data_IF_928987171716
#
_entry.id   IF_928987171716
#
_cell.length_a   1.000
_cell.length_b   1.000
_cell.length_c   1.000
_cell.angle_alpha   90.00
_cell.angle_beta   90.00
_cell.angle_gamma   90.00
#
_symmetry.space_group_name_H-M   'P 1'
#
loop_
_entity.id
_entity.type
_entity.pdbx_description
1 polymer ?
#
# COMPACT_ATOMS: atom_id res chain seq x y z
N UNK A 1 -27.02 -3.20 -48.21
CA UNK A 1 -27.24 -4.34 -49.73
C UNK A 1 -29.15 -3.60 -49.77
N UNK A 2 -29.29 -3.65 -51.12
CA UNK A 2 -30.49 -3.37 -51.47
C UNK A 2 -31.39 -4.89 -51.49
N UNK A 3 -32.57 -4.94 -51.17
CA UNK A 3 -33.88 -5.99 -51.22
C UNK A 3 -33.37 -6.72 -51.99
N UNK A 4 -33.59 -6.02 -53.34
CA UNK A 4 -33.78 -6.93 -54.56
C UNK A 4 -32.50 -7.79 -54.38
N UNK A 5 -31.02 -7.55 -54.43
CA UNK A 5 -29.75 -7.95 -54.49
C UNK A 5 -29.96 -9.30 -53.41
N UNK A 6 -30.67 -8.94 -52.04
CA UNK A 6 -30.53 -9.76 -50.98
C UNK A 6 -31.72 -11.08 -51.57
N UNK A 7 -32.96 -10.57 -52.14
CA UNK A 7 -33.56 -12.03 -52.59
C UNK A 7 -33.05 -12.78 -53.66
N UNK A 8 -32.59 -12.22 -54.75
CA UNK A 8 -31.53 -12.45 -55.63
C UNK A 8 -30.37 -13.65 -54.89
N UNK A 9 -29.64 -13.45 -53.81
CA UNK A 9 -29.14 -14.11 -53.25
C UNK A 9 -29.61 -15.14 -52.03
N UNK A 10 -30.37 -14.93 -51.77
CA UNK A 10 -31.19 -16.06 -50.92
C UNK A 10 -32.00 -16.80 -52.26
N UNK A 11 -32.82 -16.71 -53.02
CA UNK A 11 -33.29 -17.41 -54.28
C UNK A 11 -31.80 -18.73 -54.97
N UNK A 12 -30.79 -17.87 -54.89
CA UNK A 12 -29.34 -18.65 -55.23
C UNK A 12 -29.18 -19.66 -54.30
N UNK A 13 -29.35 -19.24 -52.92
CA UNK A 13 -28.74 -20.38 -52.10
C UNK A 13 -30.03 -21.67 -51.78
N UNK A 14 -31.68 -21.26 -52.23
CA UNK A 14 -32.51 -22.28 -52.45
C UNK A 14 -32.18 -23.29 -53.20
N UNK A 15 -31.81 -22.54 -54.63
CA UNK A 15 -32.04 -23.39 -55.90
C UNK A 15 -30.83 -24.31 -55.69
N UNK A 16 -29.80 -23.92 -54.79
CA UNK A 16 -28.82 -24.78 -55.30
C UNK A 16 -29.30 -26.18 -54.17
N UNK A 17 -28.46 -27.82 -55.10
CA UNK A 17 -29.47 -28.76 -54.87
C UNK A 17 -28.61 -29.20 -53.28
N UNK A 18 -27.59 -29.13 -52.47
CA UNK A 18 -27.32 -29.00 -51.05
C UNK A 18 -28.48 -28.91 -49.99
N UNK A 19 -29.30 -27.71 -50.33
CA UNK A 19 -30.09 -27.62 -49.30
C UNK A 19 -31.81 -28.47 -49.00
N UNK A 20 -31.71 -29.16 -50.13
CA UNK A 20 -33.02 -29.85 -50.44
C UNK A 20 -33.08 -30.84 -48.95
N UNK A 21 -32.17 -31.56 -48.48
CA UNK A 21 -32.64 -31.98 -46.75
C UNK A 21 -32.94 -31.55 -45.67
N UNK A 22 -33.07 -29.93 -45.38
CA UNK A 22 -33.29 -29.71 -44.24
C UNK A 22 -33.69 -28.44 -44.60
N UNK A 23 -34.78 -28.14 -43.77
CA UNK A 23 -35.43 -26.16 -43.71
C UNK A 23 -34.19 -25.82 -43.34
N UNK A 24 -33.53 -24.82 -43.69
CA UNK A 24 -32.72 -23.69 -42.76
C UNK A 24 -32.53 -23.07 -42.26
N UNK A 25 -32.39 -22.57 -40.66
CA UNK A 25 -32.33 -21.77 -40.05
C UNK A 25 -31.94 -20.40 -40.40
N UNK A 26 -32.40 -19.12 -40.54
CA UNK A 26 -31.78 -18.05 -40.08
C UNK A 26 -31.49 -16.99 -39.44
N UNK A 27 -29.63 -17.35 -39.71
CA UNK A 27 -28.87 -16.54 -38.23
C UNK A 27 -27.90 -15.10 -38.59
N UNK A 28 -28.37 -14.46 -37.17
CA UNK A 28 -27.14 -13.34 -37.87
C UNK A 28 -25.35 -13.86 -36.63
N UNK A 29 -24.93 -13.29 -37.58
CA UNK A 29 -23.26 -13.77 -36.74
C UNK A 29 -23.07 -12.64 -35.77
N UNK A 30 -22.56 -12.88 -34.66
CA UNK A 30 -22.31 -12.92 -33.34
C UNK A 30 -20.57 -12.35 -33.77
N UNK A 31 -19.74 -11.27 -34.06
CA UNK A 31 -18.63 -10.73 -33.47
C UNK A 31 -17.95 -11.21 -31.91
N UNK A 32 -17.09 -12.81 -32.50
CA UNK A 32 -16.69 -13.08 -31.57
C UNK A 32 -15.59 -13.52 -31.68
N UNK A 33 -14.45 -12.82 -31.92
CA UNK A 33 -12.83 -12.98 -32.03
C UNK A 33 -11.83 -14.00 -31.37
N UNK A 34 -11.44 -15.08 -32.16
CA UNK A 34 -10.93 -15.93 -31.12
C UNK A 34 -11.79 -17.40 -30.66
N UNK A 35 -13.30 -17.55 -31.46
CA UNK A 35 -14.14 -18.70 -31.26
C UNK A 35 -13.56 -19.64 -31.77
N UNK A 36 -13.43 -21.08 -31.29
CA UNK A 36 -13.13 -22.25 -31.95
C UNK A 36 -14.13 -22.87 -31.61
N UNK A 37 -14.50 -23.56 -32.86
CA UNK A 37 -15.95 -23.96 -33.53
C UNK A 37 -16.65 -23.58 -34.53
N UNK A 38 -18.64 -23.90 -34.36
CA UNK A 38 -19.17 -23.42 -35.07
C UNK A 38 -19.66 -21.89 -35.34
N UNK A 39 -19.46 -20.90 -36.36
CA UNK A 39 -19.83 -19.63 -36.35
C UNK A 39 -20.90 -19.37 -35.46
N UNK A 40 -20.41 -18.56 -33.73
CA UNK A 40 -21.49 -18.28 -33.56
C UNK A 40 -22.54 -17.02 -33.96
N UNK A 41 -23.72 -17.88 -33.72
CA UNK A 41 -24.86 -16.75 -34.18
C UNK A 41 -26.17 -17.02 -34.01
N UNK A 42 -27.14 -15.59 -33.98
CA UNK A 42 -28.16 -15.60 -33.22
C UNK A 42 -29.39 -16.03 -34.27
N UNK A 43 -30.34 -16.78 -33.80
CA UNK A 43 -31.61 -16.87 -34.63
C UNK A 43 -32.10 -15.65 -34.91
N UNK A 44 -32.89 -15.34 -36.07
CA UNK A 44 -33.93 -14.73 -36.30
C UNK A 44 -35.17 -14.87 -36.15
N UNK A 45 -36.07 -14.20 -35.48
CA UNK A 45 -37.36 -14.07 -34.87
C UNK A 45 -38.51 -13.90 -35.90
N UNK A 46 -37.82 -12.81 -36.30
CA UNK A 46 -39.33 -12.24 -37.17
C UNK A 46 -38.50 -11.35 -38.15
N UNK A 47 -39.10 -11.21 -39.43
CA UNK A 47 -38.68 -9.88 -40.49
C UNK A 47 -39.93 -8.84 -40.71
N UNK A 48 -40.14 -7.92 -40.74
CA UNK A 48 -40.95 -6.94 -40.80
C UNK A 48 -40.14 -5.82 -42.18
N UNK A 49 -41.35 -5.47 -42.74
CA UNK A 49 -41.54 -4.07 -43.99
C UNK A 49 -41.52 -2.86 -42.90
N UNK A 50 -40.52 -1.96 -42.81
CA UNK A 50 -40.46 -0.73 -42.24
C UNK A 50 -41.66 -0.05 -42.63
N UNK A 51 -42.32 0.42 -41.67
CA UNK A 51 -43.62 1.20 -41.38
C UNK A 51 -43.58 2.82 -41.19
N UNK A 52 -44.08 4.07 -41.91
CA UNK A 52 -44.27 5.34 -41.66
C UNK A 52 -42.69 5.84 -41.58
N UNK A 53 -41.82 6.47 -40.20
CA UNK A 53 -40.60 6.47 -40.71
C UNK A 53 -39.06 5.40 -41.00
N UNK A 54 -39.63 4.49 -41.26
CA UNK A 54 -38.94 3.32 -41.41
C UNK A 54 -39.12 2.74 -42.85
N UNK A 55 -39.87 3.59 -43.85
CA UNK A 55 -40.86 3.37 -44.70
C UNK A 55 -39.32 2.94 -45.98
N UNK A 56 -39.42 1.83 -46.51
CA UNK A 56 -38.45 1.44 -47.67
C UNK A 56 -37.45 0.76 -46.95
N UNK A 57 -37.10 0.30 -45.59
CA UNK A 57 -36.06 -0.07 -44.65
C UNK A 57 -37.16 -2.03 -44.78
N UNK A 58 -36.23 -3.00 -44.63
CA UNK A 58 -36.63 -4.55 -44.05
C UNK A 58 -35.85 -4.56 -42.56
N UNK A 59 -36.72 -5.00 -41.89
CA UNK A 59 -36.45 -5.09 -40.09
C UNK A 59 -35.83 -6.52 -39.99
N UNK A 60 -34.55 -6.78 -39.36
CA UNK A 60 -34.64 -8.52 -39.06
C UNK A 60 -34.34 -8.26 -38.00
N UNK A 61 -35.52 -8.66 -36.57
CA UNK A 61 -35.92 -8.84 -35.05
C UNK A 61 -35.19 -10.04 -34.87
N UNK A 62 -33.39 -10.23 -34.09
CA UNK A 62 -33.00 -11.23 -33.47
C UNK A 62 -33.89 -11.80 -32.33
N UNK A 63 -33.59 -13.08 -31.85
CA UNK A 63 -34.39 -13.56 -30.67
C UNK A 63 -33.72 -13.20 -29.70
N UNK A 64 -32.09 -12.57 -29.40
CA UNK A 64 -31.71 -11.83 -28.33
C UNK A 64 -31.36 -10.65 -29.22
N UNK A 65 -31.73 -9.40 -28.35
CA UNK A 65 -31.39 -7.79 -28.85
C UNK A 65 -29.90 -7.79 -29.07
N UNK A 66 -29.31 -7.02 -30.28
CA UNK A 66 -28.02 -6.62 -30.70
C UNK A 66 -27.63 -5.55 -29.50
N UNK A 67 -26.45 -5.24 -29.05
CA UNK A 67 -25.72 -4.29 -28.58
C UNK A 67 -24.65 -3.49 -29.34
N UNK A 68 -24.64 -2.12 -29.52
CA UNK A 68 -23.99 -1.32 -30.56
C UNK A 68 -22.21 -1.20 -29.31
N UNK A 69 -21.50 -1.88 -29.95
CA UNK A 69 -19.76 -1.27 -29.45
C UNK A 69 -19.10 -0.37 -30.28
N UNK A 70 -18.32 0.93 -29.01
CA UNK A 70 -17.51 1.42 -29.64
C UNK A 70 -16.33 0.96 -30.19
N UNK A 71 -16.01 1.42 -30.92
CA UNK A 71 -14.45 1.28 -32.10
C UNK A 71 -13.27 1.13 -30.97
N UNK A 72 -13.07 1.90 -29.75
CA UNK A 72 -12.15 1.44 -28.54
C UNK A 72 -12.70 -0.25 -27.95
N UNK A 73 -13.87 -0.17 -27.84
CA UNK A 73 -14.09 -1.75 -27.32
C UNK A 73 -13.88 -2.83 -28.19
N UNK A 74 -13.86 -2.57 -29.69
CA UNK A 74 -13.61 -3.66 -30.21
C UNK A 74 -12.01 -3.75 -30.53
N UNK A 75 -11.03 -2.97 -30.35
CA UNK A 75 -9.62 -2.95 -29.97
C UNK A 75 -9.22 -3.42 -28.47
N UNK A 76 -9.79 -3.18 -27.40
CA UNK A 76 -10.03 -4.02 -26.40
C UNK A 76 -10.15 -5.33 -26.12
N UNK A 77 -11.14 -5.59 -26.99
CA UNK A 77 -11.70 -7.19 -27.38
C UNK A 77 -10.32 -8.14 -27.75
N UNK A 78 -10.47 -7.27 -29.25
CA UNK A 78 -9.39 -7.88 -29.97
C UNK A 78 -7.75 -8.33 -29.44
N UNK A 79 -7.32 -7.37 -28.28
CA UNK A 79 -6.28 -7.34 -27.27
C UNK A 79 -6.15 -8.30 -26.50
N UNK A 80 -7.47 -8.19 -25.52
CA UNK A 80 -7.54 -9.10 -25.02
C UNK A 80 -7.48 -11.11 -25.39
N UNK A 81 -7.89 -11.07 -26.40
CA UNK A 81 -7.95 -12.25 -27.54
C UNK A 81 -6.70 -12.46 -27.55
N UNK A 82 -5.71 -11.80 -27.91
CA UNK A 82 -4.01 -12.18 -28.30
C UNK A 82 -3.66 -12.26 -27.42
N UNK A 83 -3.53 -11.37 -25.97
CA UNK A 83 -3.05 -11.96 -24.95
C UNK A 83 -3.41 -13.13 -23.95
N UNK A 84 -4.67 -13.62 -23.90
CA UNK A 84 -5.16 -14.79 -23.01
C UNK A 84 -6.53 -14.68 -23.01
N UNK A 85 -6.76 -15.93 -23.90
CA UNK A 85 -8.03 -16.13 -24.01
C UNK A 85 -9.55 -15.89 -23.40
N UNK A 86 -9.45 -15.39 -21.90
CA UNK A 86 -10.20 -14.87 -21.13
C UNK A 86 -10.15 -13.29 -20.64
N UNK A 87 -10.98 -12.41 -20.63
CA UNK A 87 -10.70 -10.67 -19.40
C UNK A 87 -10.31 -11.46 -17.98
N UNK A 88 -10.71 -12.52 -17.75
CA UNK A 88 -10.33 -13.08 -16.46
C UNK A 88 -9.40 -13.37 -16.23
N UNK A 89 -8.38 -14.14 -17.15
CA UNK A 89 -7.17 -14.76 -17.27
C UNK A 89 -6.05 -13.36 -16.91
N UNK A 90 -6.68 -12.67 -17.87
CA UNK A 90 -5.95 -10.58 -17.87
C UNK A 90 -6.05 -9.96 -16.77
N UNK A 91 -7.30 -10.35 -16.10
CA UNK A 91 -7.21 -9.45 -14.73
C UNK A 91 -6.58 -10.12 -13.50
N UNK A 92 -6.39 -11.55 -13.66
CA UNK A 92 -5.41 -12.01 -12.78
C UNK A 92 -3.85 -12.00 -12.98
N UNK A 93 -3.82 -11.88 -14.48
CA UNK A 93 -1.83 -11.74 -14.95
C UNK A 93 -1.84 -10.04 -14.31
N UNK A 94 -2.58 -9.04 -14.50
CA UNK A 94 -2.15 -7.83 -13.94
C UNK A 94 -2.33 -7.70 -12.66
N UNK A 95 -2.99 -8.38 -12.14
CA UNK A 95 -3.12 -8.69 -10.16
C UNK A 95 -1.64 -9.08 -9.72
N UNK A 96 -1.32 -10.27 -10.72
CA UNK A 96 -0.33 -10.96 -10.15
C UNK A 96 0.71 -10.22 -10.41
N UNK A 97 0.76 -9.49 -11.49
CA UNK A 97 1.80 -8.51 -11.73
C UNK A 97 2.50 -7.84 -10.95
N UNK A 98 1.37 -7.21 -10.68
CA UNK A 98 1.39 -5.98 -9.22
C UNK A 98 1.66 -6.23 -8.23
N UNK A 99 1.27 -7.20 -7.90
CA UNK A 99 2.01 -7.86 -6.45
C UNK A 99 3.28 -8.25 -6.30
N UNK A 100 3.73 -9.05 -7.76
CA UNK A 100 5.33 -9.03 -8.18
C UNK A 100 6.07 -7.92 -8.06
N UNK A 101 5.76 -7.11 -8.34
CA UNK A 101 6.05 -5.51 -8.15
C UNK A 101 6.66 -5.10 -6.94
N UNK A 102 5.65 -4.65 -6.19
CA UNK A 102 5.04 -4.58 -5.26
C UNK A 102 6.33 -5.82 -4.22
N UNK A 103 6.22 -7.13 -4.18
CA UNK A 103 6.61 -7.72 -3.59
C UNK A 103 8.63 -7.21 -3.74
N UNK A 104 9.10 -7.11 -5.48
CA UNK A 104 10.63 -6.54 -5.86
C UNK A 104 11.15 -6.01 -4.46
N UNK A 105 10.01 -4.62 -4.58
CA UNK A 105 10.59 -3.35 -3.91
C UNK A 105 10.42 -3.56 -2.15
N UNK A 106 9.87 -4.40 -1.61
CA UNK A 106 9.78 -4.98 -0.34
C UNK A 106 10.98 -5.92 -0.15
N UNK A 107 11.29 -7.02 -1.21
CA UNK A 107 12.74 -7.57 -1.12
C UNK A 107 13.79 -6.69 -1.40
N UNK A 108 14.22 -5.48 -1.83
CA UNK A 108 15.24 -4.93 -2.33
C UNK A 108 14.79 -4.16 -0.49
N UNK A 109 13.99 -3.50 -0.27
CA UNK A 109 13.86 -2.61 1.33
C UNK A 109 14.81 -3.27 1.89
N UNK A 110 13.94 -4.92 2.54
CA UNK A 110 14.68 -6.22 3.82
C UNK A 110 16.20 -6.10 3.13
N UNK A 111 16.72 -6.44 1.81
CA UNK A 111 18.19 -6.49 1.71
C UNK A 111 19.20 -5.44 1.95
N UNK A 112 18.74 -4.11 1.92
CA UNK A 112 19.56 -2.89 1.98
C UNK A 112 19.27 -3.15 3.89
N UNK A 113 17.97 -3.41 4.47
CA UNK A 113 18.05 -3.21 5.82
C UNK A 113 18.84 -4.50 6.44
N UNK A 114 18.90 -5.58 5.88
CA UNK A 114 19.96 -6.61 6.30
C UNK A 114 21.25 -6.36 6.57
N UNK A 115 21.55 -5.79 5.10
CA UNK A 115 22.73 -4.93 5.34
C UNK A 115 23.18 -4.22 6.09
N UNK A 116 22.39 -3.05 6.50
CA UNK A 116 22.99 -2.34 7.56
C UNK A 116 22.83 -2.76 9.18
N UNK A 117 22.05 -3.76 9.20
CA UNK A 117 21.93 -4.51 10.67
C UNK A 117 23.43 -5.25 10.72
N UNK A 118 23.83 -6.07 9.76
CA UNK A 118 25.00 -6.65 9.54
C UNK A 118 25.94 -5.85 9.55
N UNK A 119 26.40 -4.83 9.13
CA UNK A 119 27.15 -4.10 9.72
C UNK A 119 27.41 -3.18 11.01
N UNK A 120 26.06 -2.65 11.35
CA UNK A 120 25.63 -2.47 12.87
C UNK A 120 26.37 -3.50 13.99
N UNK A 121 25.87 -4.75 13.69
CA UNK A 121 26.63 -6.05 14.35
C UNK A 121 28.00 -6.04 14.20
N UNK A 122 28.54 -5.90 13.25
CA UNK A 122 29.99 -6.07 13.00
C UNK A 122 30.51 -5.16 13.89
N UNK A 123 30.42 -3.44 14.16
CA UNK A 123 30.92 -2.47 14.94
C UNK A 123 31.17 -2.75 16.33
N UNK A 124 29.47 -3.48 16.91
CA UNK A 124 29.28 -3.91 18.38
C UNK A 124 30.05 -5.40 18.22
N UNK A 125 30.51 -5.97 17.73
CA UNK A 125 30.78 -7.23 17.90
C UNK A 125 32.45 -6.70 18.41
N UNK A 126 33.03 -5.61 17.13
CA UNK A 126 34.55 -5.39 17.17
C UNK A 126 34.81 -4.24 18.52
N UNK A 127 33.78 -4.05 18.96
CA UNK A 127 34.00 -2.64 20.36
C UNK A 127 33.82 -4.18 21.44
N UNK A 128 32.88 -4.98 21.40
CA UNK A 128 32.35 -5.57 22.52
C UNK A 128 33.98 -6.51 22.87
N UNK A 129 35.24 -6.92 21.93
CA UNK A 129 36.02 -7.65 21.71
C UNK A 129 37.49 -6.71 22.32
N UNK A 130 37.43 -5.08 22.00
CA UNK A 130 37.80 -4.21 22.29
C UNK A 130 37.55 -4.19 24.15
N UNK A 131 36.54 -3.93 24.39
CA UNK A 131 36.72 -3.88 25.70
C UNK A 131 36.96 -5.29 26.67
N UNK A 132 36.81 -6.43 25.78
CA UNK A 132 37.25 -7.75 26.93
C UNK A 132 38.42 -7.92 26.30
N UNK A 133 39.48 -7.15 26.00
CA UNK A 133 40.92 -7.21 25.64
C UNK A 133 40.62 -5.89 26.96
N UNK A 134 40.49 -5.23 27.31
CA UNK A 134 40.90 -3.99 28.07
C UNK A 134 40.49 -4.79 29.44
N UNK A 135 39.62 -5.27 30.01
CA UNK A 135 39.41 -5.98 30.92
C UNK A 135 40.18 -6.82 31.18
N UNK A 136 40.94 -7.82 30.10
CA UNK A 136 41.79 -9.06 30.66
C UNK A 136 43.20 -8.88 30.86
N UNK A 137 43.51 -7.45 30.12
CA UNK A 137 44.87 -6.71 29.67
C UNK A 137 45.25 -5.77 30.70
N UNK A 138 44.25 -4.63 31.21
CA UNK A 138 44.53 -3.30 31.43
C UNK A 138 43.75 -3.08 32.81
N UNK A 139 42.40 -4.23 33.33
CA UNK A 139 41.81 -3.93 34.20
C UNK A 139 42.10 -4.59 35.31
N UNK A 140 42.22 -3.90 36.66
CA UNK A 140 42.43 -4.42 37.99
C UNK A 140 41.78 -4.51 38.79
N UNK A 141 40.68 -5.80 38.93
CA UNK A 141 40.29 -5.60 40.56
C UNK A 141 40.49 -5.95 41.73
N UNK A 142 40.69 -5.13 42.36
CA UNK A 142 41.25 -5.60 43.99
C UNK A 142 40.26 -5.73 44.94
N UNK A 143 40.12 -7.03 45.86
CA UNK A 143 39.09 -7.87 46.79
C UNK A 143 39.18 -7.33 47.97
N UNK A 144 40.38 -6.42 48.61
CA UNK A 144 39.97 -5.95 50.03
C UNK A 144 40.88 -6.41 51.35
N UNK A 145 41.68 -7.97 50.87
CA UNK A 145 41.93 -8.67 51.62
C UNK A 145 43.86 -7.97 51.63
N UNK A 146 44.26 -6.78 51.10
CA UNK A 146 45.83 -6.36 51.44
C UNK A 146 46.05 -5.19 52.09
N UNK A 147 46.50 -5.21 53.11
CA UNK A 147 46.38 -3.61 53.95
C UNK A 147 47.60 -2.50 53.05
N UNK A 148 48.21 -3.11 51.90
CA UNK A 148 48.77 -1.99 51.78
C UNK A 148 48.51 -1.51 50.03
N UNK A 149 47.68 -0.39 50.10
CA UNK A 149 47.08 -0.28 48.69
C UNK A 149 48.26 0.96 47.94
N UNK A 150 49.32 0.16 47.66
CA UNK A 150 50.34 1.28 47.27
C UNK A 150 50.01 2.18 45.93
N UNK A 151 49.31 1.81 44.88
CA UNK A 151 48.74 2.32 43.65
C UNK A 151 47.91 3.07 43.80
N UNK A 152 47.44 4.22 43.63
CA UNK A 152 46.74 5.36 42.85
C UNK A 152 45.61 4.56 42.56
N UNK A 153 44.18 4.79 43.16
CA UNK A 153 43.07 4.10 42.50
C UNK A 153 42.62 5.28 41.31
N UNK A 154 42.95 4.65 40.08
CA UNK A 154 42.77 4.97 38.55
C UNK A 154 41.39 4.66 38.45
N UNK A 155 40.37 5.57 37.87
CA UNK A 155 38.88 4.81 37.06
C UNK A 155 39.01 4.84 36.24
N UNK A 156 38.74 3.15 35.54
CA UNK A 156 38.54 3.01 34.29
C UNK A 156 38.88 4.01 33.10
N UNK A 157 37.65 4.81 33.16
CA UNK A 157 37.69 6.04 32.42
C UNK A 157 39.02 6.81 32.29
N UNK A 158 39.66 6.94 33.46
CA UNK A 158 41.09 8.10 33.38
C UNK A 158 41.92 6.86 32.95
N UNK A 159 42.08 5.59 33.28
CA UNK A 159 42.66 4.50 33.02
C UNK A 159 42.78 4.43 31.51
N UNK A 160 41.87 4.93 30.52
CA UNK A 160 42.28 4.71 29.08
C UNK A 160 41.27 3.49 28.62
N UNK A 161 40.00 3.67 29.21
CA UNK A 161 39.30 2.44 28.47
C UNK A 161 38.18 3.00 26.94
N UNK A 162 38.47 2.05 26.81
CA UNK A 162 37.72 2.32 24.89
C UNK A 162 36.99 2.54 24.94
N UNK A 163 36.45 3.91 24.37
CA UNK A 163 35.18 4.24 23.86
C UNK A 163 34.58 3.26 23.21
N UNK A 164 33.02 3.60 23.36
CA UNK A 164 31.94 2.51 23.01
C UNK A 164 30.93 3.28 21.78
N UNK A 165 31.18 4.32 20.78
CA UNK A 165 30.69 4.82 19.79
C UNK A 165 29.62 4.34 18.96
N UNK A 166 29.64 3.12 18.76
CA UNK A 166 29.19 1.92 18.24
C UNK A 166 27.62 1.50 18.75
N UNK A 167 27.33 1.66 20.53
CA UNK A 167 26.89 1.21 21.77
C UNK A 167 26.33 2.90 21.59
N UNK A 168 26.85 3.93 21.72
CA UNK A 168 25.92 5.11 22.12
C UNK A 168 25.27 5.41 20.82
N UNK A 169 25.79 4.88 19.40
CA UNK A 169 24.63 5.24 18.13
C UNK A 169 23.67 4.45 17.82
N UNK A 170 23.87 3.15 18.50
CA UNK A 170 22.49 2.00 18.74
C UNK A 170 21.42 2.79 19.57
N UNK A 171 22.01 3.32 20.64
CA UNK A 171 21.18 3.93 22.08
C UNK A 171 20.36 5.06 21.16
N UNK A 172 21.37 6.27 20.54
CA UNK A 172 20.40 6.85 20.04
C UNK A 172 19.55 6.73 19.15
N UNK A 173 19.55 5.66 18.06
CA UNK A 173 18.56 5.07 17.61
C UNK A 173 17.52 4.78 18.14
N UNK A 174 17.65 4.03 18.95
CA UNK A 174 16.73 3.24 19.49
C UNK A 174 15.49 4.05 20.68
N UNK A 175 16.27 4.94 21.11
CA UNK A 175 15.53 6.42 21.77
C UNK A 175 14.73 7.65 20.81
N UNK A 176 15.18 7.40 19.80
CA UNK A 176 15.06 8.28 18.77
C UNK A 176 13.60 7.66 18.44
N UNK A 177 13.61 6.26 18.29
CA UNK A 177 12.45 5.45 17.43
C UNK A 177 11.79 5.20 18.66
N UNK A 178 11.88 5.29 20.13
CA UNK A 178 11.05 5.42 21.29
C UNK A 178 10.44 6.54 21.50
N UNK A 179 11.06 7.92 20.60
CA UNK A 179 10.25 9.04 21.15
C UNK A 179 9.10 8.76 19.64
N UNK A 180 9.58 8.38 18.77
CA UNK A 180 8.50 8.43 17.54
C UNK A 180 7.02 7.72 18.01
N UNK A 181 7.33 6.77 18.60
CA UNK A 181 5.98 5.79 19.16
C UNK A 181 5.68 6.25 20.13
N UNK A 182 6.67 6.92 21.18
CA UNK A 182 5.87 7.87 21.96
C UNK A 182 4.88 8.93 21.67
N UNK A 183 5.15 9.62 20.76
CA UNK A 183 4.23 10.64 19.89
C UNK A 183 3.33 10.03 19.22
N UNK A 184 2.92 8.65 18.65
CA UNK A 184 1.95 7.80 17.88
C UNK A 184 0.95 7.60 19.19
N UNK A 185 1.42 7.11 19.85
CA UNK A 185 0.60 6.52 21.51
C UNK A 185 -0.28 7.91 21.82
N UNK A 186 0.39 9.20 21.90
CA UNK A 186 0.09 10.42 22.59
C UNK A 186 -1.18 10.99 21.73
N UNK A 187 -0.80 10.96 19.88
CA UNK A 187 -2.13 11.11 18.93
C UNK A 187 -2.65 10.04 19.05
N UNK A 188 -2.49 9.04 19.43
CA UNK A 188 -3.82 8.38 19.40
C UNK A 188 -4.93 8.19 20.57
N UNK A 189 -4.06 8.86 21.88
CA UNK A 189 -5.18 9.02 22.67
C UNK A 189 -5.44 9.67 22.93
N UNK A 190 -4.77 11.05 22.09
CA UNK A 190 -5.93 12.64 22.05
C UNK A 190 -7.15 12.15 21.34
N UNK A 191 -6.94 11.45 19.75
CA UNK A 191 -8.18 11.37 18.68
C UNK A 191 -8.98 10.38 19.72
N UNK A 192 -8.50 9.25 20.27
CA UNK A 192 -9.54 8.54 20.83
C UNK A 192 -10.19 8.84 22.62
N UNK A 193 -9.59 10.25 23.21
CA UNK A 193 -10.00 11.16 24.05
C UNK A 193 -11.94 11.53 23.51
N UNK A 194 -11.04 12.18 22.42
CA UNK A 194 -11.89 13.45 21.47
C UNK A 194 -13.29 12.25 20.86
N UNK A 195 -13.09 11.41 20.52
CA UNK A 195 -14.38 10.11 20.15
C UNK A 195 -14.88 9.91 21.48
N UNK A 196 -14.63 9.84 22.65
CA UNK A 196 -14.91 8.90 23.65
C UNK A 196 -15.88 10.59 24.75
N UNK A 197 -15.45 11.71 23.71
CA UNK A 197 -16.39 12.69 24.26
C UNK A 197 -15.02 13.59 25.49
N UNK A 198 -14.24 13.43 26.00
CA UNK A 198 -13.42 14.03 26.90
C UNK A 198 -12.67 15.26 26.54
N UNK A 199 -12.59 15.00 25.11
CA UNK A 199 -12.23 16.50 24.77
C UNK A 199 -13.38 17.25 24.04
N UNK A 200 -13.80 18.14 24.19
CA UNK A 200 -15.17 19.19 23.78
C UNK A 200 -14.65 20.21 22.78
N UNK A 201 -14.27 19.48 21.76
CA UNK A 201 -13.67 20.65 20.26
C UNK A 201 -14.09 19.80 18.87
N UNK A 202 -13.84 20.39 17.75
CA UNK A 202 -14.37 20.47 16.64
C UNK A 202 -13.49 19.14 16.14
N UNK A 203 -14.01 18.30 14.90
CA UNK A 203 -12.99 17.03 14.35
C UNK A 203 -12.00 17.77 13.84
N UNK A 204 -11.89 18.95 13.13
CA UNK A 204 -10.68 19.84 12.36
C UNK A 204 -9.92 19.73 13.37
N UNK A 205 -9.85 20.33 14.64
CA UNK A 205 -9.37 21.44 16.00
C UNK A 205 -8.21 19.53 15.74
N UNK A 206 -9.00 18.62 16.20
CA UNK A 206 -8.49 17.60 16.80
C UNK A 206 -7.39 16.80 15.94
N UNK A 207 -8.27 17.00 14.77
CA UNK A 207 -7.66 16.12 13.53
C UNK A 207 -5.34 17.25 13.56
N UNK A 208 -5.80 18.52 13.32
CA UNK A 208 -4.76 19.59 13.34
C UNK A 208 -3.84 19.33 14.59
N UNK A 209 -3.88 19.10 15.43
CA UNK A 209 -3.79 19.23 16.76
C UNK A 209 -2.76 17.23 16.38
N UNK A 210 -3.68 16.53 16.10
CA UNK A 210 -2.92 15.16 16.04
C UNK A 210 -1.84 15.07 15.08
N UNK A 211 -2.73 15.87 14.07
CA UNK A 211 -1.58 15.78 12.63
C UNK A 211 -0.16 16.94 13.19
N UNK A 212 -0.34 17.47 13.71
CA UNK A 212 0.50 18.45 14.31
C UNK A 212 1.87 17.69 15.44
N UNK A 213 1.32 16.48 16.30
CA UNK A 213 2.05 16.01 17.01
C UNK A 213 2.74 14.76 16.37
N UNK A 214 1.77 14.11 14.94
CA UNK A 214 2.54 13.32 14.08
C UNK A 214 3.83 13.64 13.23
N UNK A 215 3.37 14.98 12.83
CA UNK A 215 4.82 15.55 11.88
C UNK A 215 5.87 16.07 13.15
N UNK A 216 5.97 16.42 14.25
CA UNK A 216 6.66 16.76 15.33
C UNK A 216 7.19 15.62 15.38
N UNK A 217 7.44 14.36 14.79
CA UNK A 217 8.21 13.52 14.89
C UNK A 217 9.43 13.49 13.69
N UNK A 218 9.28 14.06 12.78
CA UNK A 218 9.83 14.33 11.75
C UNK A 218 11.58 15.37 12.46
N UNK A 219 11.06 16.15 13.35
CA UNK A 219 12.20 17.11 13.61
C UNK A 219 12.94 17.35 14.96
N UNK A 220 12.33 15.41 15.31
CA UNK A 220 12.92 14.73 16.74
C UNK A 220 14.87 14.60 17.13
N UNK A 221 14.83 14.68 15.48
CA UNK A 221 16.50 13.59 15.64
C UNK A 221 17.73 15.36 15.89
N UNK A 222 16.82 16.35 15.75
CA UNK A 222 17.84 17.83 16.34
C UNK A 222 16.70 18.49 17.41
N UNK A 223 16.11 17.81 18.35
CA UNK A 223 15.54 18.77 19.48
C UNK A 223 15.97 18.87 20.06
N UNK A 224 16.19 19.93 21.16
CA UNK A 224 16.38 20.34 22.26
C UNK A 224 16.90 19.33 23.15
N UNK A 225 17.78 18.84 24.26
CA UNK A 225 17.79 17.93 24.98
C UNK A 225 16.47 18.21 26.45
N UNK A 226 16.38 19.37 26.22
CA UNK A 226 14.99 19.48 27.00
C UNK A 226 13.55 19.63 26.45
N UNK A 227 13.51 19.41 25.21
CA UNK A 227 12.20 19.11 24.51
C UNK A 227 11.69 17.55 24.73
N UNK A 228 12.52 17.12 26.03
CA UNK A 228 11.71 15.57 26.18
C UNK A 228 11.56 15.08 27.83
N UNK A 229 12.14 16.68 28.66
CA UNK A 229 11.62 16.65 30.07
C UNK A 229 10.21 16.94 29.93
N UNK A 230 9.86 16.96 31.32
CA UNK A 230 8.56 17.30 31.62
C UNK A 230 8.28 18.62 32.35
N UNK A 231 9.26 19.32 32.27
CA UNK A 231 9.44 20.58 32.96
C UNK A 231 8.72 21.66 32.41
N UNK A 232 8.19 21.81 30.91
CA UNK A 232 7.40 22.94 30.36
C UNK A 232 5.81 22.73 30.63
N UNK A 233 5.41 21.14 30.65
CA UNK A 233 4.02 20.58 30.69
C UNK A 233 3.65 21.03 32.10
N UNK A 234 4.58 20.44 33.09
CA UNK A 234 4.36 20.86 34.52
C UNK A 234 4.03 22.22 34.91
N UNK A 235 4.99 23.04 34.23
CA UNK A 235 4.86 24.51 34.93
C UNK A 235 3.39 25.27 33.88
N UNK A 236 2.82 24.64 32.99
CA UNK A 236 1.69 25.15 32.34
C UNK A 236 0.72 24.65 32.79
N UNK A 237 0.47 23.25 33.56
CA UNK A 237 -0.47 22.92 34.46
C UNK A 237 -0.37 23.54 36.05
N UNK A 238 0.43 23.60 36.26
CA UNK A 238 0.70 24.94 37.29
C UNK A 238 0.19 26.07 37.58
N UNK A 239 -0.11 26.82 36.30
CA UNK A 239 -0.33 27.78 35.51
C UNK A 239 -1.75 27.66 35.52
N UNK A 240 -2.30 26.77 34.88
CA UNK A 240 -3.84 26.55 34.74
C UNK A 240 -4.29 26.27 36.12
N UNK A 241 -3.38 25.41 36.89
CA UNK A 241 -4.70 25.25 38.15
C UNK A 241 -4.59 26.39 39.34
N UNK A 242 -3.25 27.39 38.80
CA UNK A 242 -3.57 28.59 39.91
C UNK A 242 -4.74 29.42 39.42
N UNK A 243 -4.88 29.56 37.78
CA UNK A 243 -5.88 30.42 37.15
C UNK A 243 -7.56 29.71 37.75
N UNK A 244 -7.84 28.48 37.66
CA UNK A 244 -8.91 27.52 38.07
C UNK A 244 -8.68 28.26 39.82
N UNK A 245 -7.77 28.06 40.40
CA UNK A 245 -7.92 28.49 42.04
C UNK A 245 -8.46 29.74 42.34
N UNK A 246 -7.96 30.88 41.33
CA UNK A 246 -8.54 32.11 41.50
C UNK A 246 -9.92 32.50 41.02
N UNK A 247 -10.00 32.00 39.97
CA UNK A 247 -11.15 31.87 39.45
C UNK A 247 -12.33 31.40 40.43
N UNK A 248 -12.94 30.33 41.45
CA UNK A 248 -13.25 29.89 41.95
C UNK A 248 -13.91 30.51 43.22
N UNK A 249 -14.00 31.98 43.33
CA UNK A 249 -14.43 33.10 44.04
C UNK A 249 -15.35 34.03 43.56
N UNK A 250 -16.97 33.46 43.20
CA UNK A 250 -17.65 34.07 42.45
C UNK A 250 -19.17 33.31 43.47
#
# INVERSE_FOLDING_TARGET
>A
MKFSKFSELVNRILSNNHSHRRDMDVTIVVHSPGSIGSTPSVEVQSIHAGFDWDSGKVLIFPAQPLTTLTPEQITDITDSVRKGQSRHAYQEYKKHKEQLEKLSIELDAAKQRIAELEGNRAALAAENAGLNKFIAQSCYVFDGEQDEISDAYICATDGGMPQTPATDAFLAEVKTEARKEGAYFVANRMLAAREAGFIDDTAKNAADIARMILTSTEFMANAPEGDFDRSFSDGVLEDIAAQLGKGGKQ
#
